data_IF_386617704229
#
_entry.id   IF_386617704229
#
_cell.length_a   1.000
_cell.length_b   1.000
_cell.length_c   1.000
_cell.angle_alpha   90.00
_cell.angle_beta   90.00
_cell.angle_gamma   90.00
#
_symmetry.space_group_name_H-M   'P 1'
#
loop_
_entity.id
_entity.type
_entity.pdbx_description
1 polymer ?
#
# COMPACT_ATOMS: atom_id res chain seq x y z
N UNK A 1 10.66 65.10 -1.39
CA UNK A 1 11.97 65.04 -1.26
C UNK A 1 12.69 63.34 -0.46
N UNK A 2 11.83 62.85 0.37
CA UNK A 2 11.85 61.54 1.33
C UNK A 2 12.22 60.56 0.36
N UNK A 3 11.42 60.20 -0.57
CA UNK A 3 11.70 59.21 -1.59
C UNK A 3 13.30 59.38 -2.51
N UNK A 4 13.33 60.63 -3.09
CA UNK A 4 14.38 60.29 -3.54
C UNK A 4 16.33 60.73 -1.84
N UNK A 5 15.69 60.99 -1.44
CA UNK A 5 16.58 60.76 0.04
C UNK A 5 17.38 59.32 -0.33
N UNK A 6 15.72 58.74 0.15
CA UNK A 6 15.94 57.30 0.68
C UNK A 6 16.86 56.81 -0.96
N UNK A 7 16.22 56.80 -1.82
CA UNK A 7 17.31 55.89 -2.91
C UNK A 7 18.90 56.26 -3.01
N UNK A 8 18.62 57.60 -2.89
CA UNK A 8 20.39 58.17 -2.75
C UNK A 8 20.87 57.78 -1.38
N UNK A 9 20.34 57.58 -0.12
CA UNK A 9 20.82 56.88 0.89
C UNK A 9 20.86 55.30 0.87
N UNK A 10 20.15 54.92 0.46
CA UNK A 10 19.96 53.48 0.22
C UNK A 10 21.49 52.53 -0.94
N UNK A 11 21.31 53.88 -1.98
CA UNK A 11 22.76 53.63 -2.90
C UNK A 11 23.95 53.31 -2.38
N UNK A 12 24.08 54.62 -1.20
CA UNK A 12 25.11 54.95 -0.63
C UNK A 12 25.49 54.15 0.30
N UNK A 13 24.67 53.50 1.26
CA UNK A 13 24.54 52.44 2.12
C UNK A 13 25.33 51.39 1.41
N UNK A 14 24.67 50.51 -0.09
CA UNK A 14 25.25 49.01 -0.09
C UNK A 14 26.65 49.47 -0.58
N UNK A 15 27.24 50.54 -1.39
CA UNK A 15 27.98 51.31 -2.40
C UNK A 15 29.30 51.11 -1.09
N UNK A 16 28.99 51.62 0.34
CA UNK A 16 29.58 51.32 1.38
C UNK A 16 29.90 49.83 1.89
N UNK A 17 28.22 48.89 1.89
CA UNK A 17 28.85 47.65 2.09
C UNK A 17 29.71 46.85 1.03
N UNK A 18 29.58 47.54 -0.05
CA UNK A 18 30.45 46.31 -1.20
C UNK A 18 32.19 46.88 -0.60
N UNK A 19 32.53 48.13 -1.00
CA UNK A 19 33.71 48.92 -0.30
C UNK A 19 34.00 48.08 0.78
N UNK A 20 33.46 47.70 2.20
CA UNK A 20 33.36 46.68 3.25
C UNK A 20 33.83 45.49 3.17
N UNK A 21 33.08 44.61 2.08
CA UNK A 21 33.36 43.54 1.50
C UNK A 21 34.45 43.17 1.30
N UNK A 22 34.89 43.96 0.02
CA UNK A 22 35.99 44.21 -0.79
C UNK A 22 37.54 43.95 0.09
N UNK A 23 37.12 45.27 0.60
CA UNK A 23 38.97 45.46 1.05
C UNK A 23 38.79 44.47 2.59
N UNK A 24 37.85 44.17 3.28
CA UNK A 24 37.58 43.35 4.58
C UNK A 24 38.16 42.10 4.16
N UNK A 25 37.95 41.79 2.91
CA UNK A 25 37.41 40.28 2.34
C UNK A 25 35.87 39.86 3.44
N UNK A 26 35.26 40.57 3.55
CA UNK A 26 33.69 40.00 4.50
C UNK A 26 32.90 40.02 3.85
N UNK A 27 32.04 39.07 4.39
CA UNK A 27 30.59 38.97 3.49
C UNK A 27 29.64 39.54 4.84
N UNK A 28 29.03 40.42 3.65
CA UNK A 28 28.47 41.68 4.18
C UNK A 28 26.68 41.20 3.34
N UNK A 29 25.75 41.31 4.20
CA UNK A 29 24.54 41.39 3.96
C UNK A 29 23.96 42.65 4.24
N UNK A 30 22.96 43.49 3.31
CA UNK A 30 22.29 44.76 3.50
C UNK A 30 20.26 44.36 3.47
N UNK A 31 19.75 44.78 4.85
CA UNK A 31 18.31 44.56 4.51
C UNK A 31 17.92 46.27 4.82
N UNK A 32 16.94 46.39 4.06
CA UNK A 32 16.25 47.79 3.79
C UNK A 32 14.83 47.86 3.67
N UNK A 33 13.91 47.67 5.01
CA UNK A 33 12.38 47.98 4.57
C UNK A 33 11.89 49.22 4.65
N UNK A 34 11.33 49.78 3.51
CA UNK A 34 10.66 50.70 3.07
C UNK A 34 9.49 51.08 4.45
N UNK A 35 9.25 52.23 4.49
CA UNK A 35 8.00 52.80 5.22
C UNK A 35 6.77 52.09 4.22
N UNK A 36 6.49 51.58 2.93
CA UNK A 36 5.88 50.94 2.32
C UNK A 36 5.48 49.52 2.26
N UNK A 37 6.44 48.86 3.22
CA UNK A 37 7.03 47.20 3.91
C UNK A 37 7.94 46.42 2.36
N UNK A 38 8.24 47.60 1.29
CA UNK A 38 8.97 47.08 0.18
C UNK A 38 10.33 46.56 0.29
N UNK A 39 10.94 45.38 0.33
CA UNK A 39 11.78 45.30 0.60
C UNK A 39 13.09 45.82 -0.45
N UNK A 40 14.54 46.53 0.11
CA UNK A 40 15.48 46.23 -0.63
C UNK A 40 16.55 44.98 0.08
N UNK A 41 17.22 44.66 -0.60
CA UNK A 41 18.88 43.91 -0.06
C UNK A 41 19.63 43.83 -0.99
N UNK A 42 20.59 43.93 -0.64
CA UNK A 42 22.23 43.41 -1.06
C UNK A 42 23.18 42.05 -0.12
N UNK A 43 23.70 41.41 -0.89
CA UNK A 43 24.53 40.47 -0.23
C UNK A 43 26.03 40.92 -1.05
N UNK A 44 27.04 40.08 -0.37
CA UNK A 44 28.40 40.01 -1.14
C UNK A 44 28.06 38.86 -1.84
N UNK A 45 29.38 38.34 -2.23
CA UNK A 45 29.49 36.72 -3.34
C UNK A 45 28.79 35.69 -2.72
N UNK A 46 28.08 35.91 -1.21
CA UNK A 46 27.67 34.90 -0.93
C UNK A 46 25.67 34.95 -1.19
N UNK A 47 24.73 33.97 -1.25
CA UNK A 47 23.47 34.18 -1.54
C UNK A 47 22.98 35.17 0.46
N UNK A 48 21.96 35.90 0.23
CA UNK A 48 21.60 36.61 1.45
C UNK A 48 21.38 35.35 2.36
N UNK A 49 20.68 34.05 2.01
CA UNK A 49 19.82 33.40 3.05
C UNK A 49 21.15 32.74 3.06
N UNK A 50 22.55 32.34 3.19
CA UNK A 50 23.73 31.47 3.85
C UNK A 50 24.32 32.55 4.79
N UNK A 51 24.16 34.14 4.77
CA UNK A 51 24.77 34.54 5.48
C UNK A 51 23.65 34.75 6.44
N UNK A 52 22.45 34.83 6.47
CA UNK A 52 21.58 34.63 7.54
C UNK A 52 21.54 33.27 8.43
N UNK A 53 21.84 32.54 7.74
CA UNK A 53 22.06 31.10 8.00
C UNK A 53 22.97 30.93 8.87
N UNK A 54 23.86 31.37 8.70
CA UNK A 54 25.10 31.47 9.77
C UNK A 54 25.07 33.11 10.85
N UNK A 55 24.30 33.70 10.54
CA UNK A 55 24.53 34.65 11.60
C UNK A 55 23.46 33.71 12.37
N UNK A 56 22.28 32.98 12.36
CA UNK A 56 21.54 32.28 13.26
C UNK A 56 22.96 31.35 13.83
N UNK A 57 23.09 30.68 13.43
CA UNK A 57 23.86 29.59 14.13
C UNK A 57 24.90 30.14 14.51
N UNK A 58 25.69 31.38 14.44
CA UNK A 58 26.83 32.22 15.19
C UNK A 58 25.92 32.87 16.40
N UNK A 59 24.52 33.51 16.22
CA UNK A 59 24.08 34.60 17.07
C UNK A 59 23.41 33.36 18.27
N UNK A 60 23.41 31.75 18.26
CA UNK A 60 23.21 31.10 19.00
C UNK A 60 23.92 30.69 20.03
N UNK A 61 25.74 30.79 19.12
CA UNK A 61 26.75 30.33 20.40
C UNK A 61 27.04 31.62 20.91
N UNK A 62 27.16 32.65 20.93
CA UNK A 62 27.17 34.27 21.73
C UNK A 62 26.61 34.42 23.04
N UNK A 63 25.07 33.87 22.29
CA UNK A 63 24.15 34.18 23.84
C UNK A 63 23.82 33.51 25.00
N UNK A 64 25.24 32.92 25.05
CA UNK A 64 25.93 32.28 26.31
C UNK A 64 26.19 30.78 26.91
N UNK A 65 27.16 30.27 27.39
CA UNK A 65 27.03 29.09 28.23
C UNK A 65 26.00 28.80 29.19
N UNK A 66 25.57 29.75 29.62
CA UNK A 66 25.08 29.12 30.65
C UNK A 66 23.43 29.20 31.23
N UNK A 67 22.53 29.43 29.84
CA UNK A 67 21.29 29.40 29.34
C UNK A 67 20.65 27.90 28.44
N UNK A 68 21.51 27.10 28.20
CA UNK A 68 21.26 26.18 27.66
C UNK A 68 19.75 25.06 27.62
N UNK A 69 19.27 25.10 28.78
CA UNK A 69 17.91 24.53 29.29
C UNK A 69 16.56 25.58 28.99
N UNK A 70 16.88 26.74 28.84
CA UNK A 70 15.51 27.53 28.05
C UNK A 70 15.04 27.44 26.76
N UNK A 71 16.95 27.59 25.97
CA UNK A 71 16.61 27.94 24.86
C UNK A 71 16.26 26.73 23.71
N UNK A 72 16.66 25.30 24.14
CA UNK A 72 16.00 24.46 23.87
C UNK A 72 14.65 24.05 23.50
N UNK A 73 13.75 24.22 24.80
CA UNK A 73 12.77 24.11 25.29
C UNK A 73 12.00 25.63 24.64
N UNK A 74 12.34 26.26 24.14
CA UNK A 74 11.67 28.01 23.05
C UNK A 74 12.21 27.15 21.86
N UNK A 75 13.16 26.57 20.98
CA UNK A 75 13.55 25.93 19.76
C UNK A 75 12.61 24.97 19.70
N UNK A 76 12.21 24.15 20.08
CA UNK A 76 11.41 22.86 20.03
C UNK A 76 9.89 23.57 20.30
N UNK A 77 10.05 24.34 21.30
CA UNK A 77 8.22 25.16 21.07
C UNK A 77 8.14 25.58 19.11
N UNK A 78 8.61 26.19 18.90
CA UNK A 78 8.87 26.90 17.34
C UNK A 78 8.57 25.62 16.45
N UNK A 79 9.83 24.80 17.07
CA UNK A 79 9.44 23.58 15.67
C UNK A 79 8.05 22.97 16.05
N UNK A 80 7.90 22.28 17.12
CA UNK A 80 6.48 21.96 17.53
C UNK A 80 5.24 22.86 16.94
N UNK A 81 5.17 24.40 16.88
CA UNK A 81 3.91 25.48 16.27
C UNK A 81 4.10 24.70 14.80
N UNK A 82 5.17 24.86 14.12
CA UNK A 82 5.44 24.63 12.77
C UNK A 82 5.02 22.82 12.63
N UNK A 83 5.15 22.06 13.09
CA UNK A 83 4.75 20.49 13.14
C UNK A 83 3.49 20.50 13.42
N UNK A 84 2.74 21.07 14.38
CA UNK A 84 1.80 21.35 14.30
C UNK A 84 0.54 21.47 13.79
N UNK A 85 0.77 23.17 13.19
CA UNK A 85 0.59 23.65 11.82
C UNK A 85 0.28 22.68 10.65
N UNK A 86 1.43 22.11 10.30
CA UNK A 86 1.24 20.78 9.06
C UNK A 86 0.29 20.06 9.02
N UNK A 87 0.54 19.45 10.72
CA UNK A 87 -0.72 18.46 11.33
C UNK A 87 -2.13 18.87 10.67
N UNK A 88 -1.89 19.74 11.46
CA UNK A 88 -3.32 20.80 11.32
C UNK A 88 -4.26 21.04 9.78
N UNK A 89 -3.30 21.48 9.11
CA UNK A 89 -3.30 21.10 7.84
C UNK A 89 -3.49 19.75 6.98
N UNK A 90 -2.78 19.18 7.21
CA UNK A 90 -2.97 17.63 6.80
C UNK A 90 -4.40 17.57 7.35
N UNK A 91 -4.74 17.15 8.39
CA UNK A 91 -6.05 16.65 9.15
C UNK A 91 -7.07 17.32 8.26
N UNK A 92 -7.23 18.66 7.84
CA UNK A 92 -7.87 19.81 7.10
C UNK A 92 -8.23 18.91 5.98
N UNK A 93 -7.23 18.95 5.37
CA UNK A 93 -7.26 18.25 4.09
C UNK A 93 -7.89 16.77 3.57
N UNK A 94 -7.71 16.35 4.78
CA UNK A 94 -7.92 14.68 4.92
C UNK A 94 -9.60 14.97 5.13
N UNK A 95 -9.99 15.80 6.28
CA UNK A 95 -11.84 15.58 6.24
C UNK A 95 -12.48 16.39 5.04
N UNK A 96 -11.67 17.32 3.91
CA UNK A 96 -12.24 17.83 2.55
C UNK A 96 -12.25 16.51 1.89
N UNK A 97 -11.22 15.09 1.57
CA UNK A 97 -10.73 13.87 0.88
C UNK A 97 -12.40 12.89 1.26
N UNK A 98 -12.49 13.12 2.60
CA UNK A 98 -13.95 12.32 3.40
C UNK A 98 -15.09 13.06 2.93
N UNK A 99 -15.16 13.87 2.45
CA UNK A 99 -16.35 15.07 2.58
C UNK A 99 -16.97 15.80 3.68
N UNK A 100 -15.95 16.42 4.61
CA UNK A 100 -16.21 16.78 5.71
C UNK A 100 -15.52 18.56 5.58
N UNK A 101 -16.30 19.15 5.95
CA UNK A 101 -15.99 20.77 6.19
C UNK A 101 -15.61 21.42 4.52
N UNK A 102 -16.06 21.03 3.96
CA UNK A 102 -16.55 21.60 2.60
C UNK A 102 -17.08 22.89 2.24
N UNK A 103 -17.70 23.51 3.23
CA UNK A 103 -18.16 25.14 3.24
C UNK A 103 -16.81 26.08 2.73
N UNK A 104 -16.13 25.87 3.56
CA UNK A 104 -15.19 27.19 3.16
C UNK A 104 -14.31 26.96 1.82
N UNK A 105 -14.50 25.58 1.08
CA UNK A 105 -14.02 25.13 -0.25
C UNK A 105 -14.62 26.13 -1.05
N UNK A 106 -13.86 26.94 -1.96
CA UNK A 106 -14.34 27.68 -3.71
C UNK A 106 -14.92 26.69 -4.47
N UNK A 107 -15.98 26.66 -5.06
CA UNK A 107 -16.30 26.10 -6.28
C UNK A 107 -15.18 25.34 -7.69
N UNK A 108 -13.79 26.02 -7.33
CA UNK A 108 -13.11 25.93 -8.00
C UNK A 108 -11.86 24.82 -7.26
N UNK A 109 -12.11 25.07 -6.20
CA UNK A 109 -11.28 24.05 -5.31
C UNK A 109 -12.01 22.44 -5.17
N UNK A 110 -13.47 22.68 -4.97
CA UNK A 110 -14.14 21.91 -4.93
C UNK A 110 -14.21 21.12 -5.96
N UNK A 111 -13.99 21.43 -7.28
CA UNK A 111 -13.93 20.85 -8.49
C UNK A 111 -12.74 19.82 -8.74
N UNK A 112 -11.46 20.96 -8.34
CA UNK A 112 -10.28 19.94 -8.12
C UNK A 112 -9.97 18.85 -7.20
N UNK A 113 -10.20 19.22 -5.98
CA UNK A 113 -10.88 17.92 -4.94
C UNK A 113 -11.91 16.83 -5.66
N UNK A 114 -12.52 17.48 -6.55
CA UNK A 114 -13.54 16.43 -7.00
C UNK A 114 -12.50 15.02 -7.99
N UNK A 115 -11.67 15.86 -8.94
CA UNK A 115 -10.83 15.49 -10.06
C UNK A 115 -9.87 14.87 -9.59
N UNK A 116 -9.57 15.13 -8.75
CA UNK A 116 -7.93 14.03 -7.43
C UNK A 116 -8.93 12.74 -6.85
N UNK A 117 -9.96 13.12 -6.33
CA UNK A 117 -10.91 11.64 -5.97
C UNK A 117 -11.03 10.74 -6.89
N UNK A 118 -11.94 11.33 -7.80
CA UNK A 118 -11.80 10.14 -9.53
C UNK A 118 -10.94 9.76 -9.65
N UNK A 119 -9.63 10.40 -10.06
CA UNK A 119 -8.49 9.96 -10.46
C UNK A 119 -7.89 8.91 -9.67
N UNK A 120 -7.82 9.29 -8.24
CA UNK A 120 -7.22 7.93 -7.27
C UNK A 120 -7.93 7.10 -7.27
N UNK A 121 -9.41 6.78 -7.15
CA UNK A 121 -10.54 5.96 -7.47
C UNK A 121 -9.91 5.15 -8.56
N UNK A 122 -10.24 5.59 -9.88
CA UNK A 122 -10.40 5.30 -11.13
C UNK A 122 -9.04 4.33 -10.82
N UNK A 123 -7.47 4.76 -10.43
CA UNK A 123 -6.30 4.22 -10.18
C UNK A 123 -6.10 3.33 -9.50
N UNK A 124 -7.18 3.41 -8.48
CA UNK A 124 -7.40 2.28 -7.20
C UNK A 124 -8.22 1.08 -7.69
N UNK A 125 -9.19 1.41 -8.66
CA UNK A 125 -10.01 -0.05 -8.77
C UNK A 125 -9.45 -0.52 -10.37
N UNK A 126 -8.69 0.11 -10.85
CA UNK A 126 -7.83 -0.21 -12.09
C UNK A 126 -6.90 -1.25 -11.97
N UNK A 127 -5.83 -0.88 -10.32
CA UNK A 127 -4.97 -1.55 -9.81
C UNK A 127 -5.90 -2.87 -9.40
N UNK A 128 -6.64 -2.75 -8.72
CA UNK A 128 -7.10 -4.07 -8.30
C UNK A 128 -7.97 -5.22 -9.01
N UNK A 129 -8.12 -4.54 -9.95
CA UNK A 129 -9.06 -5.62 -11.13
C UNK A 129 -7.65 -5.80 -12.24
N UNK A 130 -6.58 -5.72 -12.11
CA UNK A 130 -5.56 -6.00 -12.42
C UNK A 130 -5.16 -7.17 -11.34
N UNK A 131 -4.94 -7.10 -10.65
CA UNK A 131 -4.03 -7.74 -9.31
C UNK A 131 -5.35 -9.14 -9.39
N UNK A 132 -6.98 -8.76 -9.29
CA UNK A 132 -7.30 -9.56 -9.55
C UNK A 132 -7.26 -11.11 -10.59
N UNK A 133 -7.32 -10.65 -11.85
CA UNK A 133 -7.14 -10.67 -13.01
C UNK A 133 -5.39 -11.85 -13.14
N UNK A 134 -4.93 -11.24 -12.64
CA UNK A 134 -3.07 -12.04 -12.01
C UNK A 134 -3.51 -13.14 -11.18
N UNK A 135 -4.01 -13.16 -10.72
CA UNK A 135 -4.64 -14.16 -9.65
C UNK A 135 -5.49 -15.22 -10.06
N UNK A 136 -6.81 -14.82 -10.84
CA UNK A 136 -7.37 -15.85 -11.62
C UNK A 136 -6.50 -16.52 -12.39
N UNK A 137 -5.90 -15.93 -13.38
CA UNK A 137 -4.61 -16.46 -14.31
C UNK A 137 -3.78 -17.62 -13.69
N UNK A 138 -3.22 -17.00 -12.49
CA UNK A 138 -2.42 -18.22 -12.21
C UNK A 138 -3.05 -19.50 -11.47
N UNK A 139 -4.38 -19.04 -10.83
CA UNK A 139 -5.26 -20.04 -10.48
C UNK A 139 -5.73 -21.14 -11.60
N UNK A 140 -5.70 -20.70 -12.81
CA UNK A 140 -6.30 -21.48 -13.77
C UNK A 140 -5.07 -22.08 -14.85
N UNK A 141 -3.78 -21.25 -14.27
CA UNK A 141 -2.61 -21.96 -14.81
C UNK A 141 -2.21 -23.29 -13.88
N UNK A 142 -2.53 -23.28 -12.57
CA UNK A 142 -2.35 -24.55 -11.90
C UNK A 142 -3.45 -25.13 -12.19
N UNK A 143 -5.29 -25.46 -11.74
CA UNK A 143 -5.93 -26.27 -12.49
C UNK A 143 -5.39 -26.99 -13.68
N UNK A 144 -5.43 -26.16 -14.69
CA UNK A 144 -4.97 -27.06 -16.13
C UNK A 144 -3.54 -28.03 -15.79
N UNK A 145 -2.41 -27.92 -15.25
CA UNK A 145 -1.48 -28.50 -14.76
C UNK A 145 -1.78 -29.86 -13.78
N UNK A 146 -2.52 -29.82 -12.58
CA UNK A 146 -3.16 -30.58 -12.45
C UNK A 146 -4.35 -31.40 -13.12
N UNK A 147 -4.75 -30.93 -13.65
CA UNK A 147 -5.79 -31.45 -14.17
C UNK A 147 -5.14 -32.81 -15.48
N UNK A 148 -4.42 -32.10 -16.03
CA UNK A 148 -2.89 -32.76 -16.82
C UNK A 148 -2.44 -34.26 -16.25
N UNK A 149 -1.64 -33.87 -14.76
CA UNK A 149 -1.05 -34.49 -14.14
C UNK A 149 -2.27 -35.68 -13.73
N UNK A 150 -3.53 -35.58 -13.52
CA UNK A 150 -4.52 -36.48 -13.14
C UNK A 150 -5.02 -37.34 -14.19
N UNK A 151 -4.99 -36.70 -15.60
CA UNK A 151 -5.02 -37.32 -16.74
C UNK A 151 -4.06 -38.24 -17.04
N UNK A 152 -2.77 -38.38 -16.68
CA UNK A 152 -1.84 -39.18 -16.77
C UNK A 152 -2.20 -39.78 -15.71
N UNK A 153 -1.90 -40.19 -14.64
CA UNK A 153 -2.31 -41.06 -13.21
C UNK A 153 -2.58 -41.70 -13.73
N UNK A 154 -4.55 -41.36 -14.31
CA UNK A 154 -5.28 -42.05 -14.28
C UNK A 154 -5.02 -42.92 -15.44
N UNK A 155 -4.59 -42.66 -17.12
CA UNK A 155 -4.19 -43.56 -17.82
C UNK A 155 -3.05 -44.15 -17.31
N UNK A 156 -1.80 -44.16 -16.72
CA UNK A 156 -0.82 -45.13 -16.16
C UNK A 156 -1.61 -46.23 -15.39
N UNK A 157 -2.69 -45.65 -14.67
CA UNK A 157 -3.38 -47.05 -13.47
C UNK A 157 -4.43 -47.72 -14.45
N UNK A 158 -4.83 -46.85 -15.65
CA UNK A 158 -5.88 -48.35 -16.69
C UNK A 158 -4.95 -48.91 -17.77
N UNK A 159 -3.56 -48.21 -17.90
CA UNK A 159 -2.83 -49.36 -18.16
C UNK A 159 -2.30 -50.70 -17.68
N UNK A 160 -1.57 -50.41 -16.20
CA UNK A 160 -1.49 -51.39 -15.01
C UNK A 160 -2.54 -52.14 -14.98
N UNK A 161 -3.86 -51.70 -14.82
CA UNK A 161 -4.87 -52.87 -14.51
C UNK A 161 -5.14 -53.19 -16.05
N UNK A 162 -4.88 -53.19 -17.10
CA UNK A 162 -4.81 -53.60 -18.16
C UNK A 162 -4.11 -54.91 -18.35
N UNK A 163 -2.29 -54.36 -18.09
CA UNK A 163 -1.38 -55.23 -17.90
C UNK A 163 -1.61 -56.40 -16.80
N UNK A 164 -1.89 -56.09 -15.97
CA UNK A 164 -2.29 -57.16 -14.59
C UNK A 164 -3.73 -57.85 -15.23
N UNK A 165 -4.44 -57.64 -16.07
CA UNK A 165 -5.58 -58.75 -16.66
C UNK A 165 -4.86 -59.25 -17.46
N UNK A 166 -4.11 -59.28 -18.60
CA UNK A 166 -3.35 -59.65 -19.77
C UNK A 166 -2.46 -60.75 -18.56
N UNK A 167 -2.06 -60.41 -18.02
CA UNK A 167 -1.19 -61.00 -17.08
C UNK A 167 -1.81 -62.47 -16.15
N UNK A 168 -2.70 -62.03 -15.64
CA UNK A 168 -4.08 -63.09 -14.75
C UNK A 168 -4.54 -63.94 -15.82
N UNK A 169 -5.04 -63.59 -17.07
CA UNK A 169 -5.26 -64.50 -18.60
C UNK A 169 -4.35 -65.27 -18.51
N UNK A 170 -2.70 -64.83 -19.36
CA UNK A 170 -1.88 -65.47 -18.93
C UNK A 170 -1.61 -66.91 -18.25
N UNK A 171 -1.49 -66.42 -17.44
CA UNK A 171 -1.25 -67.60 -15.77
C UNK A 171 -2.36 -68.67 -15.97
N UNK A 172 -3.81 -68.17 -16.42
CA UNK A 172 -5.24 -69.21 -17.07
C UNK A 172 -4.69 -70.37 -17.85
N UNK A 173 -4.25 -69.65 -18.52
CA UNK A 173 -3.62 -70.35 -20.32
C UNK A 173 -2.50 -71.40 -19.90
N UNK A 174 -1.69 -71.55 -18.79
CA UNK A 174 -0.83 -72.44 -18.46
C UNK A 174 -1.79 -74.07 -18.70
N UNK A 175 -0.69 -75.03 -19.59
CA UNK A 175 -1.23 -76.17 -18.69
C UNK A 175 -0.78 -77.41 -17.53
N UNK A 176 -1.23 -76.69 -16.93
CA UNK A 176 -1.01 -77.33 -15.62
C UNK A 176 -2.11 -78.03 -14.73
N UNK A 177 -2.84 -78.76 -14.93
CA UNK A 177 -4.48 -79.15 -14.44
C UNK A 177 -4.30 -79.00 -12.98
N UNK A 178 -4.71 -78.58 -11.97
CA UNK A 178 -5.74 -78.70 -11.02
C UNK A 178 -6.93 -77.54 -11.00
N UNK A 179 -8.14 -78.17 -10.65
CA UNK A 179 -9.30 -77.45 -11.34
C UNK A 179 -10.13 -76.92 -10.15
N UNK A 180 -9.70 -76.78 -8.96
CA UNK A 180 -9.43 -76.30 -7.87
C UNK A 180 -8.91 -74.24 -7.93
N UNK A 181 -8.07 -74.45 -8.79
CA UNK A 181 -7.52 -73.08 -8.67
C UNK A 181 -7.81 -72.21 -9.74
N UNK A 182 -9.13 -72.67 -10.70
CA UNK A 182 -9.73 -71.69 -11.51
C UNK A 182 -11.09 -70.92 -10.67
N UNK A 183 -11.56 -71.40 -9.32
CA UNK A 183 -12.49 -70.94 -8.47
C UNK A 183 -11.53 -69.75 -7.70
N UNK A 184 -10.32 -70.00 -7.39
CA UNK A 184 -9.60 -68.78 -6.51
C UNK A 184 -9.54 -67.03 -7.40
N UNK A 185 -9.02 -67.91 -8.52
CA UNK A 185 -9.08 -66.70 -10.21
C UNK A 185 -10.16 -65.80 -10.09
N UNK A 186 -11.05 -66.69 -10.15
CA UNK A 186 -12.99 -65.67 -10.80
C UNK A 186 -13.38 -65.02 -9.28
N UNK A 187 -12.74 -64.95 -8.10
CA UNK A 187 -13.12 -64.67 -6.76
C UNK A 187 -12.39 -63.23 -6.48
N UNK A 188 -10.60 -63.40 -7.38
CA UNK A 188 -10.30 -61.92 -7.54
C UNK A 188 -10.40 -60.81 -8.70
N UNK A 189 -11.34 -61.69 -9.88
CA UNK A 189 -11.74 -60.93 -10.95
C UNK A 189 -12.90 -60.24 -10.27
N UNK A 190 -13.69 -60.35 -9.40
CA UNK A 190 -14.64 -59.86 -9.37
C UNK A 190 -14.84 -58.31 -8.11
N UNK A 191 -13.36 -58.63 -7.37
CA UNK A 191 -13.17 -57.76 -6.54
C UNK A 191 -12.53 -56.58 -7.10
N UNK A 192 -12.26 -56.11 -8.14
CA UNK A 192 -11.38 -54.95 -8.55
C UNK A 192 -12.61 -54.35 -9.74
N UNK A 193 -13.43 -53.45 -8.60
CA UNK A 193 -14.41 -52.02 -9.32
C UNK A 193 -13.94 -51.26 -8.62
N UNK A 194 -13.15 -50.40 -9.25
CA UNK A 194 -12.71 -48.94 -8.83
C UNK A 194 -14.18 -48.02 -8.45
N UNK A 195 -14.85 -48.14 -7.84
CA UNK A 195 -15.83 -47.60 -7.08
C UNK A 195 -15.42 -45.79 -6.99
N UNK A 196 -15.06 -45.07 -7.79
CA UNK A 196 -14.72 -43.37 -7.31
C UNK A 196 -15.99 -42.42 -7.42
N UNK A 197 -16.90 -43.05 -6.33
CA UNK A 197 -18.37 -42.21 -5.78
C UNK A 197 -17.97 -40.87 -4.68
N UNK A 198 -17.40 -39.74 -5.88
CA UNK A 198 -17.25 -38.53 -5.00
C UNK A 198 -18.39 -37.75 -5.67
N UNK A 199 -19.77 -37.89 -5.15
CA UNK A 199 -21.03 -37.35 -5.43
C UNK A 199 -22.40 -37.52 -4.66
N UNK A 200 -22.51 -36.98 -3.03
CA UNK A 200 -23.49 -36.53 -2.86
C UNK A 200 -22.99 -37.02 -1.03
N UNK A 201 -23.73 -35.60 0.18
CA UNK A 201 -24.83 -34.94 -0.62
C UNK A 201 -24.75 -33.76 0.79
N UNK A 202 -25.18 -32.83 0.70
CA UNK A 202 -25.35 -31.88 2.34
C UNK A 202 -26.95 -31.31 1.58
N UNK A 203 -27.45 -32.54 2.66
CA UNK A 203 -28.98 -31.89 2.25
C UNK A 203 -29.53 -32.05 4.05
N UNK A 204 -29.37 -31.01 4.68
CA UNK A 204 -30.09 -31.13 5.64
C UNK A 204 -31.44 -30.63 6.19
N UNK A 205 -31.87 -31.41 6.32
CA UNK A 205 -33.44 -31.32 6.77
C UNK A 205 -33.42 -30.64 7.77
N UNK A 206 -34.79 -29.52 8.31
CA UNK A 206 -34.98 -28.95 9.38
C UNK A 206 -35.80 -29.53 10.40
N UNK A 207 -35.84 -29.53 11.25
CA UNK A 207 -37.42 -29.54 12.16
C UNK A 207 -36.24 -29.30 13.51
N UNK A 208 -36.85 -28.38 14.73
CA UNK A 208 -36.36 -27.34 15.93
C UNK A 208 -36.05 -28.43 17.25
N UNK A 209 -35.94 -27.93 18.35
CA UNK A 209 -35.18 -28.18 19.71
C UNK A 209 -34.63 -27.10 20.20
N UNK A 210 -34.97 -26.85 21.17
CA UNK A 210 -34.76 -25.30 22.14
C UNK A 210 -33.19 -26.04 23.45
N UNK A 211 -32.25 -24.63 23.24
CA UNK A 211 -31.56 -24.62 24.36
C UNK A 211 -30.57 -25.46 25.26
N UNK A 212 -29.93 -24.70 25.98
CA UNK A 212 -28.24 -24.47 25.34
C UNK A 212 -26.94 -24.50 26.11
N UNK A 213 -25.85 -25.72 25.92
CA UNK A 213 -24.54 -25.54 26.26
C UNK A 213 -23.25 -25.04 25.90
N UNK A 214 -22.25 -24.63 26.22
CA UNK A 214 -20.66 -25.16 26.23
C UNK A 214 -20.22 -24.14 25.17
N UNK A 215 -19.80 -23.71 24.62
CA UNK A 215 -19.05 -22.65 23.79
C UNK A 215 -17.51 -22.71 24.21
N UNK A 216 -16.72 -23.96 23.08
CA UNK A 216 -15.57 -24.08 22.61
C UNK A 216 -14.89 -23.75 21.70
N UNK A 217 -13.63 -23.27 21.47
CA UNK A 217 -13.77 -22.54 20.11
C UNK A 217 -12.76 -23.60 18.98
N UNK A 218 -13.35 -22.94 17.66
CA UNK A 218 -13.06 -23.36 16.15
C UNK A 218 -12.90 -21.98 15.46
N UNK A 219 -12.05 -21.82 15.07
CA UNK A 219 -12.05 -20.46 14.17
C UNK A 219 -12.54 -20.81 12.76
N UNK A 220 -13.61 -20.31 12.06
CA UNK A 220 -14.38 -20.42 11.19
C UNK A 220 -13.42 -18.90 10.33
N UNK A 221 -12.29 -19.72 9.56
CA UNK A 221 -11.54 -18.69 8.36
C UNK A 221 -12.59 -18.31 7.16
N UNK A 222 -13.88 -18.20 6.87
CA UNK A 222 -14.48 -17.86 5.61
C UNK A 222 -16.09 -17.26 6.01
N UNK A 223 -15.43 -15.64 5.48
CA UNK A 223 -16.52 -14.47 5.80
C UNK A 223 -15.98 -13.83 4.77
N UNK A 224 -16.26 -13.42 3.50
CA UNK A 224 -16.28 -12.17 2.47
C UNK A 224 -16.94 -11.50 3.04
N UNK A 225 -16.32 -10.27 2.98
CA UNK A 225 -16.81 -8.80 3.81
C UNK A 225 -17.74 -8.68 2.49
N UNK A 226 -19.07 -7.85 3.27
CA UNK A 226 -20.23 -6.90 2.59
C UNK A 226 -20.19 -6.62 1.71
N UNK A 227 -18.97 -5.60 1.31
CA UNK A 227 -19.10 -4.81 0.36
C UNK A 227 -18.20 -5.45 -0.63
N UNK A 228 -18.63 -6.51 -1.09
CA UNK A 228 -18.31 -8.01 -2.29
C UNK A 228 -19.61 -8.18 -2.97
N UNK A 229 -20.69 -8.21 -2.39
CA UNK A 229 -21.93 -8.67 -2.48
C UNK A 229 -22.74 -7.86 -3.70
N UNK A 230 -22.30 -6.77 -4.05
CA UNK A 230 -23.09 -5.74 -4.98
C UNK A 230 -22.52 -5.27 -6.54
N UNK A 231 -22.86 -6.24 -7.29
CA UNK A 231 -23.03 -6.00 -8.86
C UNK A 231 -23.29 -7.12 -9.46
N UNK A 232 -24.75 -7.88 -9.56
CA UNK A 232 -25.36 -8.69 -10.27
C UNK A 232 -26.96 -8.10 -10.07
N UNK A 233 -27.77 -7.24 -10.69
CA UNK A 233 -29.02 -7.25 -11.14
C UNK A 233 -29.37 -5.52 -12.07
N UNK A 234 -29.07 -5.80 -13.34
CA UNK A 234 -29.44 -4.94 -14.14
C UNK A 234 -29.74 -5.91 -15.16
#
# INVERSE_FOLDING_TARGET
NRQVTFSKRRTGLIKKAHEISVLCDAEVAVIVFSTKGKLYEYSSDSSIMNILERYERHSSEERNPLVANVESQESWGIEYKKLKSKFELLQKTKRHYIGEDLDPLSARELQHLEHQLDYALKHIRTRKTQLMQESISKLRKQEKSLHEQNGALQKMITNQIHEQKEEAVRCLSSPSGDQENAQAAAFLFNGLKPSVDIGSSHKVRAEGGESPAQRLSAKDNRSMPPWMLRFVTQ
#
